data_IF_617867296883
#
_entry.id   IF_617867296883
#
_cell.length_a   1.000
_cell.length_b   1.000
_cell.length_c   1.000
_cell.angle_alpha   90.00
_cell.angle_beta   90.00
_cell.angle_gamma   90.00
#
_symmetry.space_group_name_H-M   'P 1'
#
loop_
_entity.id
_entity.type
_entity.pdbx_description
1 polymer ?
#
# COMPACT_ATOMS: atom_id res chain seq x y z
N UNK A 1 7.53 -11.06 18.42
CA UNK A 1 6.91 -9.65 17.94
C UNK A 1 5.40 -9.44 18.18
N UNK A 2 5.12 -8.06 18.81
CA UNK A 2 3.95 -7.78 19.07
C UNK A 2 2.70 -7.99 18.24
N UNK A 3 1.84 -8.00 17.61
CA UNK A 3 1.10 -8.22 16.43
C UNK A 3 0.87 -6.95 15.96
N UNK A 4 0.55 -6.07 16.93
CA UNK A 4 0.78 -4.37 16.16
C UNK A 4 1.89 -3.63 15.62
N UNK A 5 2.90 -4.56 15.87
CA UNK A 5 4.27 -4.26 14.84
C UNK A 5 4.26 -5.16 13.61
N UNK A 6 3.91 -6.36 13.60
CA UNK A 6 4.09 -7.00 12.24
C UNK A 6 3.29 -6.64 11.21
N UNK A 7 2.02 -5.96 11.41
CA UNK A 7 1.13 -5.70 10.22
C UNK A 7 1.87 -4.43 9.54
N UNK A 8 2.16 -3.10 10.62
CA UNK A 8 2.88 -1.89 10.30
C UNK A 8 4.44 -2.10 9.45
N UNK A 9 4.86 -3.21 10.42
CA UNK A 9 5.92 -3.80 9.39
C UNK A 9 5.27 -3.88 7.69
N UNK A 10 5.42 -5.10 7.30
CA UNK A 10 4.21 -5.71 6.34
C UNK A 10 3.97 -4.53 5.53
N UNK A 11 2.85 -3.65 6.12
CA UNK A 11 2.08 -2.74 5.66
C UNK A 11 3.61 -1.68 4.71
N UNK A 12 4.51 -1.10 5.49
CA UNK A 12 5.71 -0.01 5.31
C UNK A 12 6.14 -0.50 4.01
N UNK A 13 6.51 -2.32 4.59
CA UNK A 13 7.75 -2.93 3.70
C UNK A 13 6.40 -2.65 1.83
N UNK A 14 5.41 -3.05 1.73
CA UNK A 14 4.76 -3.16 0.42
C UNK A 14 5.20 -1.42 -0.22
N UNK A 15 4.49 -0.77 0.79
CA UNK A 15 4.80 0.58 0.41
C UNK A 15 5.99 1.08 0.29
N UNK A 16 6.99 0.86 0.66
CA UNK A 16 8.69 0.88 0.38
C UNK A 16 8.77 0.38 -0.93
N UNK A 17 8.37 -0.74 -1.43
CA UNK A 17 8.38 -1.77 -2.59
C UNK A 17 8.04 -0.76 -3.96
N UNK A 18 6.44 -0.11 -3.74
CA UNK A 18 6.33 0.20 -4.42
C UNK A 18 6.43 1.74 -4.50
N UNK A 19 6.98 2.60 -3.91
CA UNK A 19 7.30 3.68 -4.29
C UNK A 19 8.70 3.61 -4.91
N UNK A 20 9.62 2.57 -5.02
CA UNK A 20 10.91 2.23 -5.42
C UNK A 20 10.98 1.64 -6.70
N UNK A 21 9.79 1.52 -6.99
CA UNK A 21 9.11 0.99 -8.54
C UNK A 21 9.13 2.07 -9.29
N UNK A 22 8.02 2.59 -8.34
CA UNK A 22 7.21 4.37 -9.13
C UNK A 22 8.94 5.03 -9.75
N UNK A 23 9.63 4.97 -8.41
CA UNK A 23 10.76 6.07 -8.68
C UNK A 23 12.01 5.24 -10.02
N UNK A 24 11.81 4.07 -9.52
CA UNK A 24 12.51 3.45 -11.08
C UNK A 24 11.77 3.81 -12.73
N UNK A 25 10.50 3.44 -12.60
CA UNK A 25 9.69 4.23 -14.01
C UNK A 25 9.99 5.35 -14.15
N UNK A 26 9.84 6.17 -12.77
CA UNK A 26 10.08 8.28 -13.21
C UNK A 26 11.45 8.42 -13.67
N UNK A 27 12.69 7.48 -13.45
CA UNK A 27 13.69 8.20 -13.97
C UNK A 27 13.85 7.10 -14.96
N UNK A 28 13.54 6.27 -15.93
CA UNK A 28 13.23 5.78 -17.20
C UNK A 28 12.32 6.51 -17.91
N UNK A 29 11.65 7.06 -17.83
CA UNK A 29 10.89 7.85 -18.09
C UNK A 29 11.37 9.37 -18.02
N UNK A 30 12.33 9.43 -17.06
CA UNK A 30 13.14 11.17 -17.50
C UNK A 30 14.47 10.76 -18.26
N UNK A 31 14.41 9.73 -18.54
CA UNK A 31 16.57 9.92 -18.93
C UNK A 31 15.84 9.34 -20.50
N UNK A 32 14.46 8.38 -20.80
CA UNK A 32 14.47 8.25 -22.39
C UNK A 32 14.32 9.14 -23.29
N UNK A 33 15.30 8.71 -24.27
CA UNK A 33 15.72 9.87 -25.62
C UNK A 33 14.43 11.01 -25.73
N UNK A 34 14.78 11.91 -26.46
CA UNK A 34 13.75 13.14 -26.66
C UNK A 34 13.76 13.60 -28.09
N UNK A 35 15.07 12.76 -28.34
CA UNK A 35 14.84 13.38 -30.40
C UNK A 35 14.01 13.29 -31.29
N UNK A 36 13.46 12.51 -30.96
CA UNK A 36 12.04 12.25 -32.05
C UNK A 36 10.95 12.05 -31.33
N UNK A 37 10.22 12.60 -30.30
CA UNK A 37 8.89 12.38 -29.63
C UNK A 37 7.93 13.75 -30.31
N UNK A 38 6.59 13.14 -30.75
CA UNK A 38 6.00 14.30 -31.00
C UNK A 38 5.26 15.16 -30.04
N UNK A 39 4.75 16.27 -30.33
CA UNK A 39 4.29 16.97 -29.18
C UNK A 39 2.75 16.47 -28.11
N UNK A 40 2.33 15.15 -28.96
CA UNK A 40 1.04 14.60 -28.19
C UNK A 40 1.92 13.42 -27.25
N UNK A 41 3.04 12.74 -27.43
CA UNK A 41 3.91 11.68 -26.61
C UNK A 41 4.71 12.58 -25.67
N UNK A 42 4.78 13.77 -25.51
CA UNK A 42 5.91 14.83 -25.01
C UNK A 42 4.28 15.15 -23.44
N UNK A 43 3.75 15.49 -24.28
CA UNK A 43 2.44 15.74 -23.11
C UNK A 43 1.95 14.57 -22.18
N UNK A 44 1.71 12.94 -23.03
CA UNK A 44 1.30 12.18 -22.59
C UNK A 44 2.48 11.61 -21.48
N UNK A 45 3.85 12.06 -21.83
CA UNK A 45 5.06 11.69 -21.07
C UNK A 45 5.10 12.53 -19.54
N UNK A 46 4.98 13.84 -19.49
CA UNK A 46 4.69 14.73 -18.57
C UNK A 46 3.41 14.39 -17.76
N UNK A 47 2.39 13.76 -18.30
CA UNK A 47 1.13 13.82 -17.47
C UNK A 47 1.61 12.22 -16.41
N UNK A 48 2.63 11.57 -17.46
CA UNK A 48 2.92 10.10 -16.65
C UNK A 48 3.64 10.24 -15.42
N UNK A 49 4.89 11.29 -15.87
CA UNK A 49 5.54 11.55 -14.88
C UNK A 49 4.79 11.81 -13.78
N UNK A 50 3.97 13.40 -13.56
CA UNK A 50 3.31 13.94 -12.49
C UNK A 50 2.19 12.71 -12.05
N UNK A 51 1.96 11.68 -12.45
CA UNK A 51 1.02 10.49 -12.20
C UNK A 51 1.67 9.99 -11.60
N UNK A 52 3.03 9.48 -11.68
CA UNK A 52 4.05 8.52 -11.07
C UNK A 52 4.62 9.25 -10.08
N UNK A 53 5.19 10.44 -10.10
CA UNK A 53 5.56 10.94 -9.05
C UNK A 53 4.32 11.31 -7.84
N UNK A 54 3.22 11.67 -8.03
CA UNK A 54 2.12 11.56 -7.52
C UNK A 54 1.75 10.07 -6.38
N UNK A 55 1.79 9.48 -7.11
CA UNK A 55 1.63 8.00 -6.75
C UNK A 55 2.81 7.23 -5.85
N UNK A 56 4.21 7.65 -6.16
CA UNK A 56 5.32 7.18 -5.56
C UNK A 56 5.28 7.87 -3.62
N UNK A 57 4.89 9.42 -4.05
CA UNK A 57 4.79 10.41 -3.08
C UNK A 57 3.45 9.33 -1.64
N UNK A 58 2.31 9.53 -2.47
CA UNK A 58 1.60 8.57 -0.98
C UNK A 58 1.83 7.14 -0.87
N UNK A 59 2.28 6.34 -1.92
CA UNK A 59 3.12 5.63 -1.44
C UNK A 59 3.94 5.18 -0.35
N UNK A 60 5.10 6.60 -0.40
CA UNK A 60 5.77 6.74 0.86
C UNK A 60 5.38 7.49 2.26
N UNK A 61 4.01 8.12 1.93
CA UNK A 61 2.91 8.77 2.59
C UNK A 61 2.24 7.58 3.35
N UNK A 62 1.74 6.63 2.45
CA UNK A 62 1.12 5.48 3.35
C UNK A 62 2.41 4.25 4.08
N UNK A 63 3.67 4.52 3.98
CA UNK A 63 4.80 3.91 4.48
C UNK A 63 5.02 4.39 5.93
N UNK A 64 5.30 5.81 5.94
CA UNK A 64 5.56 5.99 6.79
C UNK A 64 4.01 6.96 8.09
N UNK A 65 3.03 7.07 7.04
CA UNK A 65 1.90 7.31 8.27
C UNK A 65 1.67 5.44 8.63
N UNK A 66 1.45 4.50 8.51
CA UNK A 66 1.08 3.76 9.00
C UNK A 66 1.60 3.48 10.15
N UNK A 67 3.18 3.92 10.76
CA UNK A 67 3.42 3.94 12.06
C UNK A 67 2.39 5.15 13.16
N UNK A 68 2.03 6.35 12.60
CA UNK A 68 1.45 7.18 13.70
C UNK A 68 -0.38 7.13 13.50
N UNK A 69 -0.80 5.70 12.63
CA UNK A 69 -1.92 5.49 12.52
C UNK A 69 -2.32 5.05 14.27
N UNK A 70 -3.73 5.05 14.42
CA UNK A 70 -4.52 4.40 15.86
C UNK A 70 -5.05 3.74 15.42
N UNK A 71 -4.72 2.72 16.00
CA UNK A 71 -5.03 0.74 15.92
C UNK A 71 -6.85 1.11 15.64
N UNK A 72 -7.60 2.11 16.06
CA UNK A 72 -9.07 1.96 16.09
C UNK A 72 -9.19 2.87 14.02
N UNK A 73 -8.34 3.24 13.95
CA UNK A 73 -8.14 3.56 12.39
C UNK A 73 -7.60 3.01 11.06
N UNK A 74 -7.41 1.40 11.45
CA UNK A 74 -6.53 0.76 10.98
C UNK A 74 -7.35 0.50 9.79
N UNK A 75 -8.74 -0.11 10.03
CA UNK A 75 -9.78 -0.23 8.48
C UNK A 75 -9.61 1.00 7.04
N UNK A 76 -9.69 2.30 7.72
CA UNK A 76 -9.51 3.22 7.19
C UNK A 76 -8.39 3.23 6.26
N UNK A 77 -7.02 3.23 6.98
CA UNK A 77 -5.50 2.61 6.41
C UNK A 77 -5.68 1.55 5.42
N UNK A 78 -6.34 0.59 5.56
CA UNK A 78 -6.48 -0.88 4.95
C UNK A 78 -6.80 -0.48 3.89
N UNK A 79 -8.23 0.19 3.77
CA UNK A 79 -8.56 0.75 2.49
C UNK A 79 -7.96 1.78 2.03
N UNK A 80 -7.45 2.33 2.45
CA UNK A 80 -6.72 3.61 1.31
C UNK A 80 -5.45 2.71 1.01
N UNK A 81 -4.96 1.74 1.78
CA UNK A 81 -3.55 0.91 1.25
C UNK A 81 -4.14 -0.11 -0.22
N UNK A 82 -5.27 -0.56 -0.05
CA UNK A 82 -6.07 -1.45 -0.89
C UNK A 82 -5.91 -0.77 -2.49
N UNK A 83 -6.72 0.65 -2.28
CA UNK A 83 -6.78 1.42 -3.30
C UNK A 83 -5.45 1.92 -4.49
N UNK A 84 -4.51 2.14 -3.32
CA UNK A 84 -3.58 2.22 -3.86
C UNK A 84 -2.72 1.30 -4.70
N UNK A 85 -2.55 0.09 -4.13
CA UNK A 85 -2.34 -1.25 -4.94
C UNK A 85 -3.49 -1.77 -5.74
N UNK A 86 -4.60 -1.52 -5.90
CA UNK A 86 -5.36 -1.79 -6.68
C UNK A 86 -5.17 -0.26 -8.16
N UNK A 87 -4.38 0.40 -8.10
CA UNK A 87 -4.47 0.98 -8.86
C UNK A 87 -3.09 0.76 -9.85
N UNK A 88 -1.78 0.56 -9.09
CA UNK A 88 -0.92 0.15 -9.52
C UNK A 88 -1.14 -1.07 -10.49
N UNK A 89 -1.50 -1.90 -9.74
CA UNK A 89 -1.99 -3.56 -10.16
C UNK A 89 -2.73 -3.13 -12.03
N UNK A 90 -3.37 -2.26 -11.45
CA UNK A 90 -4.62 -2.00 -13.06
C UNK A 90 -3.63 -1.26 -14.02
N UNK A 91 -2.04 -0.26 -13.58
CA UNK A 91 -1.28 0.45 -14.66
C UNK A 91 -0.34 -0.78 -15.00
N UNK A 92 0.37 -1.42 -14.44
CA UNK A 92 1.02 -2.67 -14.45
C UNK A 92 0.93 -3.39 -15.12
N UNK A 93 -0.06 -4.44 -14.88
CA UNK A 93 -0.67 -5.38 -15.89
C UNK A 93 -0.62 -4.76 -17.19
N UNK A 94 -1.39 -3.91 -17.96
CA UNK A 94 -1.54 -3.77 -19.19
C UNK A 94 0.02 -3.19 -20.00
N UNK A 95 0.86 -2.26 -19.05
CA UNK A 95 2.06 -2.01 -19.54
C UNK A 95 2.82 -3.51 -19.29
N UNK A 96 3.34 -4.41 -18.61
CA UNK A 96 3.74 -5.68 -18.58
C UNK A 96 3.69 -6.24 -19.99
N UNK A 97 1.55 -6.25 -20.09
CA UNK A 97 1.88 -6.95 -21.69
C UNK A 97 1.98 -6.34 -22.84
N UNK A 98 2.09 -5.68 -22.57
CA UNK A 98 2.53 -4.68 -24.07
C UNK A 98 3.67 -4.42 -24.34
N UNK A 99 4.98 -4.43 -23.17
CA UNK A 99 6.25 -4.66 -22.91
C UNK A 99 6.65 -6.32 -23.20
N UNK A 100 5.75 -7.09 -22.90
CA UNK A 100 5.97 -8.45 -23.32
C UNK A 100 5.54 -8.48 -25.15
N UNK A 101 4.48 -7.80 -25.70
CA UNK A 101 4.32 -8.20 -26.93
C UNK A 101 5.37 -7.87 -28.05
N UNK A 102 5.99 -6.46 -27.68
CA UNK A 102 6.84 -5.83 -27.95
C UNK A 102 8.38 -6.41 -27.73
N UNK A 103 8.48 -7.91 -27.42
CA UNK A 103 9.52 -8.48 -27.34
C UNK A 103 10.84 -8.38 -26.33
N UNK A 104 10.05 -7.44 -25.42
CA UNK A 104 10.92 -7.05 -24.43
C UNK A 104 10.73 -7.83 -22.81
N UNK A 105 10.61 -9.19 -22.97
CA UNK A 105 10.47 -10.28 -22.22
C UNK A 105 11.16 -10.25 -20.55
N UNK A 106 12.07 -9.29 -20.29
CA UNK A 106 12.32 -9.94 -18.78
C UNK A 106 11.97 -8.62 -18.40
N UNK A 107 11.89 -7.19 -18.72
CA UNK A 107 11.43 -6.42 -18.59
C UNK A 107 9.44 -6.47 -18.56
N UNK A 108 9.04 -6.96 -19.36
CA UNK A 108 7.41 -7.23 -19.35
C UNK A 108 7.27 -8.53 -18.25
N UNK A 109 8.42 -9.38 -18.14
CA UNK A 109 7.83 -10.50 -16.59
C UNK A 109 7.82 -9.42 -15.51
N UNK A 110 8.89 -8.63 -15.13
CA UNK A 110 9.19 -7.89 -14.03
C UNK A 110 7.85 -7.21 -13.64
N UNK A 111 7.08 -6.45 -14.47
CA UNK A 111 6.52 -5.81 -14.36
C UNK A 111 4.78 -6.25 -14.10
N UNK A 112 5.12 -7.62 -14.65
CA UNK A 112 3.47 -8.94 -14.21
C UNK A 112 3.56 -9.06 -13.27
N UNK A 113 5.17 -9.38 -12.49
CA UNK A 113 5.18 -9.48 -11.29
C UNK A 113 5.08 -8.77 -10.11
N UNK A 114 5.47 -7.09 -10.78
CA UNK A 114 4.83 -6.32 -9.98
C UNK A 114 3.21 -6.43 -9.50
N UNK A 115 2.78 -6.37 -10.70
CA UNK A 115 0.98 -6.08 -10.91
C UNK A 115 0.10 -7.27 -9.82
N UNK A 116 1.20 -8.50 -9.60
CA UNK A 116 1.01 -9.88 -8.89
C UNK A 116 1.18 -9.69 -7.41
N UNK A 117 2.05 -8.47 -7.09
CA UNK A 117 2.79 -8.24 -6.15
C UNK A 117 1.38 -7.30 -5.32
N UNK A 118 1.12 -6.46 -6.09
CA UNK A 118 -0.21 -5.76 -6.08
C UNK A 118 -1.48 -5.88 -5.65
N UNK A 119 -1.85 -7.02 -6.57
CA UNK A 119 -2.67 -7.61 -6.23
C UNK A 119 -2.86 -8.34 -4.70
N UNK A 120 -1.36 -9.68 -4.38
CA UNK A 120 -1.05 -9.71 -3.29
C UNK A 120 -1.35 -9.10 -1.68
N UNK A 121 -1.06 -7.76 -1.95
CA UNK A 121 -1.17 -6.38 -1.30
C UNK A 121 -2.11 -5.96 -0.72
N UNK A 122 -3.32 -5.98 -1.95
CA UNK A 122 -4.79 -5.85 -1.83
C UNK A 122 -5.48 -7.08 -0.82
N UNK A 123 -4.86 -8.15 -1.06
CA UNK A 123 -5.32 -9.65 -0.05
C UNK A 123 -4.85 -9.17 1.55
N UNK A 124 -3.42 -8.80 1.65
CA UNK A 124 -2.68 -8.76 2.90
C UNK A 124 -3.58 -7.69 3.46
N UNK A 125 -3.96 -6.51 3.03
CA UNK A 125 -4.65 -5.59 3.55
C UNK A 125 -6.39 -5.74 3.87
N UNK A 126 -6.63 -6.90 3.20
CA UNK A 126 -7.72 -7.25 3.77
C UNK A 126 -7.91 -8.32 5.08
N UNK A 127 -6.41 -9.33 4.89
CA UNK A 127 -6.66 -10.19 6.25
C UNK A 127 -6.36 -9.13 7.55
N UNK A 128 -5.16 -8.26 7.56
CA UNK A 128 -4.60 -7.48 8.67
C UNK A 128 -5.99 -6.80 8.81
N UNK A 129 -6.80 -6.19 8.21
CA UNK A 129 -8.07 -5.38 8.96
C UNK A 129 -9.03 -6.61 9.40
N UNK A 130 -8.84 -7.25 9.09
CA UNK A 130 -10.19 -8.63 10.14
C UNK A 130 -9.68 -8.33 11.15
N UNK A 131 -8.31 -8.96 10.95
CA UNK A 131 -6.88 -9.20 12.02
C UNK A 131 -7.28 -8.27 13.07
N UNK A 132 -6.77 -7.22 12.27
CA UNK A 132 -6.75 -5.59 13.42
C UNK A 132 -7.96 -5.08 14.15
N UNK A 133 -8.88 -5.88 13.44
CA UNK A 133 -10.50 -5.01 14.20
C UNK A 133 -10.76 -6.49 15.31
N UNK A 134 -10.59 -7.36 15.09
CA UNK A 134 -10.38 -8.84 15.88
C UNK A 134 -9.69 -8.01 17.20
N UNK A 135 -8.37 -7.72 17.08
CA UNK A 135 -7.74 -7.71 18.78
C UNK A 135 -8.18 -6.64 18.81
N UNK A 136 -8.40 -5.67 18.49
CA UNK A 136 -9.08 -4.25 18.72
C UNK A 136 -10.67 -4.52 19.64
N UNK A 137 -11.63 -5.13 19.49
CA UNK A 137 -12.54 -5.84 19.64
C UNK A 137 -12.54 -6.77 20.66
N UNK A 138 -11.23 -7.39 20.51
CA UNK A 138 -11.29 -8.04 21.90
C UNK A 138 -10.31 -7.20 23.07
N UNK A 139 -9.63 -6.41 22.55
CA UNK A 139 -9.15 -5.41 23.84
C UNK A 139 -10.12 -4.55 24.60
N UNK A 140 -11.21 -3.95 23.81
CA UNK A 140 -11.81 -3.13 24.14
C UNK A 140 -12.88 -4.07 25.43
N UNK A 141 -13.42 -5.14 24.89
CA UNK A 141 -13.99 -6.07 25.36
C UNK A 141 -13.12 -6.43 26.89
N UNK A 142 -12.59 -7.03 26.97
CA UNK A 142 -10.73 -6.75 27.98
C UNK A 142 -10.66 -5.77 29.24
N UNK A 143 -11.14 -4.79 28.30
CA UNK A 143 -11.18 -3.54 29.02
C UNK A 143 -12.54 -2.80 29.97
N UNK A 144 -13.62 -3.40 29.30
CA UNK A 144 -14.72 -3.30 30.01
C UNK A 144 -14.82 -4.32 31.08
N UNK A 145 -14.66 -5.26 31.21
CA UNK A 145 -14.23 -6.19 31.39
C UNK A 145 -14.06 -6.46 33.32
N UNK A 146 -13.02 -5.88 33.01
CA UNK A 146 -11.87 -5.28 34.38
C UNK A 146 -12.74 -4.03 34.61
N UNK A 147 -12.89 -3.05 33.97
CA UNK A 147 -13.63 -2.22 34.74
C UNK A 147 -14.88 -2.48 35.64
N UNK A 148 -15.54 -3.09 34.76
CA UNK A 148 -16.58 -3.73 35.36
C UNK A 148 -15.78 -4.71 36.51
N UNK A 149 -15.03 -5.63 36.81
CA UNK A 149 -14.58 -6.04 38.17
C UNK A 149 -13.92 -5.21 39.53
N UNK A 150 -13.51 -3.81 38.46
CA UNK A 150 -12.95 -2.66 39.73
C UNK A 150 -13.88 -2.09 40.55
N UNK A 151 -15.21 -2.38 39.79
CA UNK A 151 -16.58 -1.50 40.05
C UNK A 151 -17.46 -2.01 40.98
N UNK A 152 -16.87 -3.48 40.92
CA UNK A 152 -17.63 -4.79 42.03
C UNK A 152 -16.91 -4.89 43.38
N UNK A 153 -15.73 -4.29 42.97
CA UNK A 153 -14.58 -4.68 44.20
C UNK A 153 -14.74 -3.54 44.85
N UNK A 154 -15.07 -2.23 44.65
CA UNK A 154 -15.05 -1.10 45.52
C UNK A 154 -16.63 -0.99 45.77
N UNK A 155 -17.56 -1.70 45.48
CA UNK A 155 -18.73 -2.06 45.87
C UNK A 155 -19.10 -2.94 47.12
N UNK A 156 -17.87 -3.79 46.93
CA UNK A 156 -17.90 -5.12 47.91
C UNK A 156 -17.32 -4.84 49.36
N UNK A 157 -16.60 -3.63 49.13
CA UNK A 157 -15.42 -3.42 49.62
C UNK A 157 -15.86 -1.76 50.91
N UNK A 158 -17.30 -1.42 50.55
CA UNK A 158 -18.10 -0.69 51.50
C UNK A 158 -19.59 -1.19 52.38
#
# INVERSE_FOLDING_TARGET
MPSSVRWRTVLSLMNVTVACVDALHLVILATADRTQTSTSQTTQRLLCLVVLGLSMLLSLSCALGVWLIPKRRVGCSMVVNTLVFLLHALVFLPLGVVILVDGHRVLGLLELAFAVEMVAGCVCCRIYSVRVRDEVDRSDALEISNEQLKMEQVAAGC
#
